data_IF_684778164207
#
_entry.id   IF_684778164207
#
_cell.length_a   1.000
_cell.length_b   1.000
_cell.length_c   1.000
_cell.angle_alpha   90.00
_cell.angle_beta   90.00
_cell.angle_gamma   90.00
#
_symmetry.space_group_name_H-M   'P 1'
#
loop_
_entity.id
_entity.type
_entity.pdbx_description
1 polymer ?
#
# COMPACT_ATOMS: atom_id res chain seq x y z
N UNK A 1 -9.98 -17.56 12.34
CA UNK A 1 -9.25 -19.00 11.04
C UNK A 1 -8.21 -17.82 10.43
N UNK A 2 -7.31 -16.82 11.08
CA UNK A 2 -6.65 -15.95 10.20
C UNK A 2 -5.07 -15.43 10.74
N UNK A 3 -4.78 -16.43 11.55
CA UNK A 3 -3.16 -16.18 11.55
C UNK A 3 -2.43 -16.56 10.40
N UNK A 4 -2.91 -17.82 10.08
CA UNK A 4 -1.36 -18.01 8.61
C UNK A 4 -2.19 -17.07 7.55
N UNK A 5 -3.22 -16.78 6.92
CA UNK A 5 -3.66 -15.16 6.12
C UNK A 5 -2.78 -14.40 6.42
N UNK A 6 -2.70 -13.96 7.82
CA UNK A 6 -1.66 -12.66 7.98
C UNK A 6 -0.27 -12.79 7.60
N UNK A 7 0.74 -14.25 8.21
CA UNK A 7 1.52 -14.68 7.45
C UNK A 7 1.96 -14.83 6.34
N UNK A 8 1.17 -15.40 5.35
CA UNK A 8 1.13 -15.46 3.99
C UNK A 8 1.17 -13.93 3.36
N UNK A 9 0.22 -13.03 4.08
CA UNK A 9 0.27 -11.37 3.11
C UNK A 9 1.16 -11.19 3.40
N UNK A 10 2.49 -11.12 4.76
CA UNK A 10 3.40 -10.61 4.93
C UNK A 10 4.69 -10.99 4.38
N UNK A 11 4.47 -12.08 4.12
CA UNK A 11 5.56 -13.22 3.19
C UNK A 11 5.52 -12.47 1.67
N UNK A 12 4.44 -12.24 0.74
CA UNK A 12 4.27 -12.07 -0.01
C UNK A 12 4.68 -10.15 -0.08
N UNK A 13 3.99 -9.83 0.77
CA UNK A 13 4.07 -8.00 0.77
C UNK A 13 5.97 -7.81 0.84
N UNK A 14 6.30 -8.70 1.91
CA UNK A 14 7.72 -8.79 1.95
C UNK A 14 8.61 -9.36 1.09
N UNK A 15 8.17 -10.20 -0.20
CA UNK A 15 8.57 -9.79 -1.34
C UNK A 15 8.61 -9.66 -2.34
N UNK A 16 7.70 -8.16 -2.19
CA UNK A 16 7.07 -6.89 -3.46
C UNK A 16 8.18 -5.73 -2.84
N UNK A 17 7.84 -5.74 -1.49
CA UNK A 17 8.89 -4.83 -0.99
C UNK A 17 10.19 -5.22 -0.93
N UNK A 18 10.73 -6.26 -1.83
CA UNK A 18 12.17 -6.56 -1.09
C UNK A 18 12.69 -5.35 -1.93
N UNK A 19 13.85 -4.87 -0.59
CA UNK A 19 14.59 -3.89 -0.96
C UNK A 19 14.34 -2.59 -0.15
N UNK A 20 13.12 -2.74 0.53
CA UNK A 20 12.21 -1.84 1.74
C UNK A 20 12.55 -1.76 2.82
N UNK A 21 13.21 -1.53 3.51
CA UNK A 21 13.66 -1.65 5.41
C UNK A 21 12.35 -2.20 5.79
N UNK A 22 12.63 -3.07 6.96
CA UNK A 22 11.72 -3.85 7.29
C UNK A 22 10.90 -2.82 8.67
N UNK A 23 11.66 -1.93 8.78
CA UNK A 23 11.02 -0.91 9.35
C UNK A 23 9.82 -0.16 8.80
N UNK A 24 9.74 0.49 7.51
CA UNK A 24 9.39 0.99 6.54
C UNK A 24 8.40 0.12 6.09
N UNK A 25 8.52 -1.47 6.07
CA UNK A 25 7.25 -2.36 5.65
C UNK A 25 6.26 -2.42 7.18
N UNK A 26 6.72 -2.31 8.20
CA UNK A 26 5.56 -2.27 8.93
C UNK A 26 5.07 -0.86 9.59
N UNK A 27 5.60 0.29 8.87
CA UNK A 27 4.70 1.38 9.00
C UNK A 27 3.68 1.32 7.96
N UNK A 28 3.85 1.04 6.57
CA UNK A 28 2.70 0.60 5.63
C UNK A 28 1.48 0.03 5.58
N UNK A 29 2.01 -1.39 6.85
CA UNK A 29 1.14 -2.28 7.40
C UNK A 29 0.51 -1.81 8.83
N UNK A 30 0.87 -0.85 9.48
CA UNK A 30 -0.07 -0.02 9.98
C UNK A 30 -1.01 0.75 9.97
N UNK A 31 -0.22 1.93 8.68
CA UNK A 31 -0.98 2.55 8.01
C UNK A 31 -2.11 1.77 7.65
N UNK A 32 -2.03 0.44 6.78
CA UNK A 32 -3.19 0.25 6.45
C UNK A 32 -3.97 -0.54 7.38
N UNK A 33 -3.60 -1.06 8.56
CA UNK A 33 -4.15 -1.11 9.50
C UNK A 33 -5.30 0.06 10.02
N UNK A 34 -4.82 1.18 10.15
CA UNK A 34 -5.88 2.38 10.38
C UNK A 34 -6.47 2.50 9.98
N UNK A 35 -6.78 2.99 8.16
CA UNK A 35 -7.29 2.86 7.57
C UNK A 35 -7.85 2.16 6.27
N UNK A 36 -7.86 0.77 6.46
CA UNK A 36 -7.83 -0.04 5.36
C UNK A 36 -9.00 0.01 4.09
N UNK A 37 -9.48 0.65 4.16
CA UNK A 37 -10.17 1.26 2.99
C UNK A 37 -9.85 1.95 2.37
N UNK A 38 -8.73 3.27 2.49
CA UNK A 38 -8.05 4.32 1.28
C UNK A 38 -7.10 3.57 0.75
N UNK A 39 -6.00 2.41 1.72
CA UNK A 39 -5.13 1.84 0.90
C UNK A 39 -6.13 0.45 -0.02
N UNK A 40 -7.16 0.33 0.50
CA UNK A 40 -7.76 -0.51 -0.71
C UNK A 40 -7.84 -0.08 -2.12
N UNK A 41 -8.41 1.51 -1.90
CA UNK A 41 -9.04 2.29 -2.69
C UNK A 41 -7.47 2.90 -3.42
N UNK A 42 -6.02 3.08 -3.14
CA UNK A 42 -5.37 3.40 -3.41
C UNK A 42 -4.73 2.26 -4.34
N UNK A 43 -4.85 0.49 -3.88
CA UNK A 43 -4.20 -0.44 -4.54
C UNK A 43 -5.30 -0.74 -5.60
N UNK A 44 -6.33 -0.32 -5.77
CA UNK A 44 -7.57 -0.59 -6.93
C UNK A 44 -6.61 0.77 -8.06
N UNK A 45 -6.59 1.59 -7.42
CA UNK A 45 -6.47 3.05 -8.40
C UNK A 45 -5.08 2.74 -9.62
N UNK A 46 -3.80 2.40 -8.24
CA UNK A 46 -2.59 1.79 -8.98
C UNK A 46 -2.86 0.60 -9.77
N UNK A 47 -3.66 -0.36 -9.59
CA UNK A 47 -3.70 -1.17 -10.38
C UNK A 47 -4.26 -0.75 -11.67
N UNK A 48 -5.40 0.16 -11.48
CA UNK A 48 -5.99 0.59 -13.04
C UNK A 48 -4.73 1.39 -13.79
N UNK A 49 -4.21 2.03 -13.04
CA UNK A 49 -3.26 2.60 -13.56
C UNK A 49 -1.96 2.04 -14.29
N UNK A 50 -1.69 1.10 -13.58
CA UNK A 50 -0.68 0.05 -14.23
C UNK A 50 -1.32 -0.43 -15.34
N UNK A 51 -2.40 -0.82 -15.50
CA UNK A 51 -3.38 -1.40 -16.15
C UNK A 51 -3.02 -0.50 -17.35
N UNK A 52 -3.64 0.45 -17.45
CA UNK A 52 -3.00 2.03 -18.42
C UNK A 52 -2.04 2.07 -18.82
N UNK A 53 -0.69 1.21 -18.76
CA UNK A 53 0.67 1.08 -19.23
C UNK A 53 1.19 1.92 -18.22
N UNK A 54 1.05 3.00 -17.19
CA UNK A 54 2.17 3.36 -16.11
C UNK A 54 3.16 2.42 -15.68
N UNK A 55 3.98 2.86 -15.02
CA UNK A 55 5.25 1.67 -14.24
C UNK A 55 4.03 1.83 -12.82
N UNK A 56 4.47 0.85 -12.07
CA UNK A 56 4.35 0.78 -10.69
C UNK A 56 4.74 2.38 -9.62
N UNK A 57 5.58 2.95 -9.94
CA UNK A 57 6.32 3.44 -8.75
C UNK A 57 5.58 4.89 -9.86
N UNK A 58 5.16 5.35 -10.87
CA UNK A 58 4.59 6.51 -11.09
C UNK A 58 3.19 6.39 -11.40
N UNK A 59 2.32 5.31 -11.05
CA UNK A 59 0.72 4.70 -10.61
C UNK A 59 0.70 4.94 -8.92
N UNK A 60 1.66 4.92 -8.27
CA UNK A 60 2.02 4.32 -6.57
C UNK A 60 2.04 6.07 -6.53
N UNK A 61 2.95 6.55 -6.81
CA UNK A 61 3.44 8.36 -6.89
C UNK A 61 1.75 8.89 -6.84
N UNK A 62 1.69 8.43 -8.09
CA UNK A 62 0.32 9.81 -8.55
C UNK A 62 -0.96 9.42 -7.74
N UNK A 63 -1.38 7.89 -7.38
CA UNK A 63 -2.48 7.87 -6.33
C UNK A 63 -2.27 8.18 -5.24
N UNK A 64 -0.78 8.01 -4.41
CA UNK A 64 -0.73 8.29 -3.09
C UNK A 64 -0.61 10.56 -3.08
N UNK A 65 -0.87 10.58 -4.38
CA UNK A 65 -0.40 12.09 -4.43
C UNK A 65 -2.12 12.58 -4.61
N UNK A 66 -2.94 12.03 -5.51
CA UNK A 66 -4.47 12.16 -5.20
C UNK A 66 -5.05 12.08 -3.81
N UNK A 67 -4.60 11.12 -2.95
CA UNK A 67 -5.15 10.75 -2.00
C UNK A 67 -4.21 11.56 -0.65
N UNK A 68 -2.81 12.56 -1.07
CA UNK A 68 -2.05 12.62 -0.17
C UNK A 68 -3.00 13.66 1.09
N UNK A 69 -3.75 14.11 1.02
CA UNK A 69 -4.91 14.98 1.86
C UNK A 69 -5.26 14.29 2.62
N UNK A 70 -6.26 12.75 2.42
CA UNK A 70 -6.66 11.70 3.20
C UNK A 70 -5.47 10.88 3.67
N UNK A 71 -4.40 10.57 3.51
CA UNK A 71 -3.37 10.51 4.15
C UNK A 71 -2.56 11.32 5.02
N UNK A 72 -2.80 12.41 4.85
CA UNK A 72 -2.56 13.76 5.70
C UNK A 72 -3.24 13.60 6.99
N UNK A 73 -4.30 13.32 7.22
CA UNK A 73 -5.68 13.41 7.69
C UNK A 73 -5.67 12.24 8.65
N UNK A 74 -5.03 11.30 8.10
CA UNK A 74 -4.84 9.89 8.90
C UNK A 74 -3.37 9.97 10.10
N UNK A 75 -2.52 11.02 9.61
CA UNK A 75 -1.03 11.06 10.47
C UNK A 75 -1.19 12.24 11.20
N UNK A 76 -2.56 13.18 11.34
CA UNK A 76 -2.62 14.43 11.90
C UNK A 76 -4.09 13.80 13.48
#
# INVERSE_FOLDING_TARGET
MSFFKDLLLKKMLKNQLKGVPEEQQNKIIQAVEKNPKLFSDIAAEVQVKMKAGKDQQSATLEVMMSHQKELQDLMN
#
